data_IF_862824203539
#
_entry.id   IF_862824203539
#
_cell.length_a   1.000
_cell.length_b   1.000
_cell.length_c   1.000
_cell.angle_alpha   90.00
_cell.angle_beta   90.00
_cell.angle_gamma   90.00
#
_symmetry.space_group_name_H-M   'P 1'
#
loop_
_entity.id
_entity.type
_entity.pdbx_description
1 polymer ?
#
# COMPACT_ATOMS: atom_id res chain seq x y z
N UNK A 1 -15.75 -1.89 49.80
CA UNK A 1 -16.17 -3.40 49.81
C UNK A 1 -16.09 -4.43 48.73
N UNK A 2 -15.08 -5.35 48.82
CA UNK A 2 -14.65 -5.59 47.69
C UNK A 2 -14.91 -7.20 47.56
N UNK A 3 -15.78 -7.25 46.85
CA UNK A 3 -16.39 -8.38 46.12
C UNK A 3 -14.86 -9.33 45.72
N UNK A 4 -14.93 -10.50 46.83
CA UNK A 4 -13.72 -11.31 45.91
C UNK A 4 -13.93 -12.04 44.76
N UNK A 5 -12.97 -11.46 43.59
CA UNK A 5 -13.57 -12.12 42.21
C UNK A 5 -12.91 -13.55 42.61
N UNK A 6 -13.65 -14.70 42.90
CA UNK A 6 -13.03 -15.85 43.49
C UNK A 6 -12.53 -16.99 41.60
N UNK A 7 -11.37 -16.42 41.52
CA UNK A 7 -10.73 -17.08 40.30
C UNK A 7 -11.22 -17.99 39.68
N UNK A 8 -12.20 -17.97 38.46
CA UNK A 8 -12.45 -19.16 37.92
C UNK A 8 -11.00 -19.98 37.78
N UNK A 9 -11.30 -21.52 38.11
CA UNK A 9 -10.67 -22.29 37.97
C UNK A 9 -10.51 -22.21 36.17
N UNK A 10 -9.16 -22.44 36.04
CA UNK A 10 -8.42 -22.31 34.36
C UNK A 10 -8.71 -23.63 33.91
N UNK A 11 -9.72 -23.59 32.79
CA UNK A 11 -9.87 -24.58 32.30
C UNK A 11 -9.08 -25.71 31.75
N UNK A 12 -9.12 -27.05 32.37
CA UNK A 12 -7.93 -27.80 32.49
C UNK A 12 -7.79 -28.46 31.02
N UNK A 13 -8.52 -28.00 29.92
CA UNK A 13 -7.75 -28.16 28.30
C UNK A 13 -7.40 -27.50 28.18
N UNK A 14 -7.63 -25.85 28.06
CA UNK A 14 -6.91 -24.68 28.27
C UNK A 14 -5.53 -25.05 28.63
N UNK A 15 -4.90 -25.45 30.05
CA UNK A 15 -3.60 -25.52 30.24
C UNK A 15 -3.04 -26.74 29.79
N UNK A 16 -3.87 -28.16 29.74
CA UNK A 16 -3.23 -29.22 28.68
C UNK A 16 -2.59 -28.51 27.51
N UNK A 17 -3.50 -28.07 26.47
CA UNK A 17 -2.60 -26.99 25.24
C UNK A 17 -1.60 -26.68 25.61
N UNK A 18 -2.05 -25.19 26.22
CA UNK A 18 -0.82 -24.18 26.58
C UNK A 18 0.60 -24.68 27.37
N UNK A 19 0.02 -26.26 27.81
CA UNK A 19 1.87 -26.27 28.52
C UNK A 19 2.38 -27.77 27.45
N UNK A 20 1.65 -27.35 26.13
CA UNK A 20 2.49 -28.19 24.51
C UNK A 20 2.49 -27.01 23.77
N UNK A 21 1.73 -26.11 23.36
CA UNK A 21 2.16 -25.17 22.73
C UNK A 21 1.06 -23.90 23.34
N UNK A 22 1.92 -22.80 23.91
CA UNK A 22 1.03 -21.65 24.47
C UNK A 22 0.19 -20.84 23.70
N UNK A 23 -0.98 -20.99 23.09
CA UNK A 23 -1.79 -20.62 22.08
C UNK A 23 -2.46 -19.63 23.18
N UNK A 24 -3.10 -19.81 23.76
CA UNK A 24 -3.62 -18.70 24.55
C UNK A 24 -3.26 -17.56 25.92
N UNK A 25 -2.02 -18.52 25.92
CA UNK A 25 -1.10 -17.55 26.57
C UNK A 25 -0.56 -16.29 25.90
N UNK A 26 -0.33 -17.12 24.20
CA UNK A 26 0.29 -15.88 23.21
C UNK A 26 -0.66 -15.02 23.35
N UNK A 27 -2.43 -15.67 22.56
CA UNK A 27 -3.80 -14.79 22.54
C UNK A 27 -3.46 -13.79 23.91
N UNK A 28 -3.15 -14.12 25.17
CA UNK A 28 -3.45 -13.25 26.14
C UNK A 28 -2.69 -12.42 25.64
N UNK A 29 -1.28 -12.20 25.00
CA UNK A 29 -0.53 -10.66 25.25
C UNK A 29 -0.67 -9.88 24.19
N UNK A 30 -1.74 -9.99 23.33
CA UNK A 30 -2.50 -9.43 22.43
C UNK A 30 -3.68 -8.53 23.49
N UNK A 31 -4.45 -9.34 23.87
CA UNK A 31 -5.40 -8.71 24.80
C UNK A 31 -4.96 -7.70 25.86
N UNK A 32 -3.90 -8.14 26.42
CA UNK A 32 -2.83 -7.31 27.40
C UNK A 32 -1.98 -6.04 26.57
N UNK A 33 -1.23 -6.21 25.63
CA UNK A 33 -0.67 -5.17 24.73
C UNK A 33 -1.37 -3.74 25.03
N UNK A 34 -0.06 -2.75 25.69
CA UNK A 34 -0.41 -1.42 26.27
C UNK A 34 -0.36 -0.31 24.73
N UNK A 35 -0.96 0.60 24.79
CA UNK A 35 -1.09 0.93 23.63
C UNK A 35 -0.98 2.84 24.23
N UNK A 36 -0.74 3.90 23.75
CA UNK A 36 -0.99 5.09 23.56
C UNK A 36 -2.08 5.65 24.02
N UNK A 37 -2.79 6.35 24.91
CA UNK A 37 -4.23 6.59 25.29
C UNK A 37 -5.12 7.63 24.35
N UNK A 38 -3.95 8.26 23.43
CA UNK A 38 -4.42 9.37 22.56
C UNK A 38 -4.44 9.04 21.05
N UNK A 39 -4.13 7.98 20.67
CA UNK A 39 -4.30 7.39 19.27
C UNK A 39 -5.61 8.24 18.44
N UNK A 40 -5.24 8.90 17.65
CA UNK A 40 -6.25 8.99 16.28
C UNK A 40 -7.12 8.29 15.82
N UNK A 41 -8.26 8.17 15.01
CA UNK A 41 -8.90 7.39 14.02
C UNK A 41 -7.94 6.94 12.54
N UNK A 42 -6.65 7.95 13.04
CA UNK A 42 -5.94 7.29 11.11
C UNK A 42 -4.91 6.52 11.98
N UNK A 43 -4.95 5.80 13.43
CA UNK A 43 -3.90 4.73 13.58
C UNK A 43 -4.43 3.40 13.02
N UNK A 44 -6.16 3.37 12.84
CA UNK A 44 -6.91 2.48 12.13
C UNK A 44 -6.03 1.79 10.96
N UNK A 45 -5.36 3.09 10.50
CA UNK A 45 -5.58 2.59 8.45
C UNK A 45 -4.42 0.80 8.82
N UNK A 46 -4.29 0.65 10.14
CA UNK A 46 -2.77 -0.73 9.88
C UNK A 46 -3.65 -1.73 10.02
N UNK A 47 -4.87 -1.48 10.53
CA UNK A 47 -5.76 -2.66 10.59
C UNK A 47 -6.86 -2.73 9.35
N UNK A 48 -7.01 -1.80 8.57
CA UNK A 48 -7.67 -1.59 7.43
C UNK A 48 -6.57 -2.25 6.71
N UNK A 49 -5.73 -1.94 6.29
CA UNK A 49 -4.62 -2.24 5.60
C UNK A 49 -4.52 -3.89 5.20
N UNK A 50 -4.81 -4.22 6.79
CA UNK A 50 -4.67 -5.99 7.30
C UNK A 50 -5.86 -6.60 6.71
N UNK A 51 -7.36 -6.39 7.43
CA UNK A 51 -8.64 -6.36 6.29
C UNK A 51 -8.55 -6.63 4.83
N UNK A 52 -7.73 -5.81 4.33
CA UNK A 52 -7.85 -5.45 2.61
C UNK A 52 -7.20 -6.81 1.90
N UNK A 53 -5.90 -7.03 2.89
CA UNK A 53 -5.19 -7.92 2.50
C UNK A 53 -5.82 -9.38 2.53
N UNK A 54 -6.08 -9.80 3.65
CA UNK A 54 -7.60 -10.85 3.74
C UNK A 54 -7.98 -11.38 2.89
N UNK A 55 -9.32 -10.10 2.98
CA UNK A 55 -10.18 -9.70 1.75
C UNK A 55 -9.38 -10.27 0.29
N UNK A 56 -8.09 -9.33 -0.14
CA UNK A 56 -7.84 -9.91 -1.58
C UNK A 56 -7.14 -11.54 -1.85
N UNK A 57 -6.64 -12.28 -0.57
CA UNK A 57 -6.36 -13.83 -0.22
C UNK A 57 -7.61 -14.09 -0.66
N UNK A 58 -8.30 -14.12 0.44
CA UNK A 58 -9.68 -14.82 0.27
C UNK A 58 -10.55 -15.20 -1.02
N UNK A 59 -10.88 -13.52 -1.93
CA UNK A 59 -11.57 -13.48 -3.31
C UNK A 59 -10.25 -14.10 -4.44
N UNK A 60 -9.23 -13.93 -4.12
CA UNK A 60 -8.25 -14.26 -4.91
C UNK A 60 -8.15 -15.65 -4.97
N UNK A 61 -7.64 -16.57 -3.79
CA UNK A 61 -7.74 -17.71 -3.68
C UNK A 61 -8.82 -18.43 -4.39
N UNK A 62 -10.53 -17.81 -4.06
CA UNK A 62 -11.50 -18.40 -4.87
C UNK A 62 -11.71 -18.21 -6.85
N UNK A 63 -10.80 -16.90 -6.59
CA UNK A 63 -10.87 -17.15 -8.61
C UNK A 63 -10.51 -17.69 -8.84
N UNK A 64 -9.10 -17.92 -8.54
CA UNK A 64 -7.93 -18.88 -9.35
C UNK A 64 -8.12 -20.44 -9.22
N UNK A 65 -9.48 -20.75 -8.61
CA UNK A 65 -10.52 -22.06 -8.55
C UNK A 65 -11.17 -21.83 -10.39
N UNK A 66 -10.89 -20.78 -10.70
CA UNK A 66 -12.08 -20.60 -11.94
C UNK A 66 -11.47 -20.16 -13.17
N UNK A 67 -10.20 -19.32 -12.54
CA UNK A 67 -9.17 -18.95 -13.81
C UNK A 67 -8.47 -19.47 -14.33
N UNK A 68 -8.32 -19.58 -16.12
CA UNK A 68 -7.34 -20.19 -16.83
C UNK A 68 -5.89 -19.25 -17.08
N UNK A 69 -4.76 -19.48 -16.71
CA UNK A 69 -3.61 -18.71 -17.26
C UNK A 69 -2.95 -19.05 -18.05
N UNK A 70 -4.00 -18.59 -19.43
CA UNK A 70 -3.56 -18.95 -20.87
C UNK A 70 -4.33 -18.14 -21.69
N UNK A 71 -3.33 -17.79 -22.39
CA UNK A 71 -3.93 -16.65 -23.37
C UNK A 71 -5.32 -17.00 -24.48
N UNK A 72 -5.34 -17.64 -24.68
CA UNK A 72 -6.61 -18.34 -25.75
C UNK A 72 -7.66 -18.26 -24.37
N UNK A 73 -7.27 -17.87 -23.43
CA UNK A 73 -8.76 -18.42 -22.07
C UNK A 73 -8.98 -17.83 -21.50
N UNK A 74 -7.73 -16.37 -21.28
CA UNK A 74 -7.90 -16.04 -19.72
C UNK A 74 -8.50 -14.93 -19.56
N UNK A 75 -9.26 -14.19 -20.43
CA UNK A 75 -10.32 -13.18 -20.89
C UNK A 75 -11.50 -14.17 -20.71
N UNK A 76 -12.08 -15.28 -21.33
CA UNK A 76 -12.94 -15.61 -21.54
C UNK A 76 -13.20 -16.59 -20.22
N UNK A 77 -12.33 -16.98 -19.49
CA UNK A 77 -12.36 -17.49 -18.14
C UNK A 77 -12.90 -16.44 -16.98
N UNK A 78 -12.35 -15.07 -17.04
CA UNK A 78 -13.19 -13.73 -16.15
C UNK A 78 -14.58 -13.70 -16.93
N UNK A 79 -14.58 -13.98 -18.12
CA UNK A 79 -16.14 -13.43 -18.07
C UNK A 79 -17.19 -14.79 -17.96
N UNK A 80 -16.06 -16.11 -17.57
CA UNK A 80 -17.04 -16.69 -17.26
C UNK A 80 -17.11 -16.92 -15.66
N UNK A 81 -16.85 -16.57 -14.98
CA UNK A 81 -16.88 -16.14 -13.59
C UNK A 81 -17.26 -15.23 -13.19
N UNK A 82 -17.63 -13.63 -14.07
CA UNK A 82 -18.85 -13.44 -13.81
C UNK A 82 -20.16 -13.32 -14.26
N UNK A 83 -20.60 -14.11 -15.03
CA UNK A 83 -21.82 -15.57 -16.24
C UNK A 83 -21.96 -16.12 -15.25
N UNK A 84 -21.33 -17.43 -15.02
CA UNK A 84 -21.95 -18.64 -14.58
C UNK A 84 -21.46 -18.86 -13.17
N UNK A 85 -20.23 -18.51 -12.89
CA UNK A 85 -19.74 -19.02 -10.97
C UNK A 85 -21.04 -18.16 -10.30
N UNK A 86 -21.67 -19.01 -9.33
CA UNK A 86 -22.34 -18.63 -8.22
C UNK A 86 -21.78 -17.40 -7.62
N UNK A 87 -22.46 -15.98 -7.87
CA UNK A 87 -21.84 -14.69 -7.37
C UNK A 87 -19.96 -14.21 -7.15
N UNK A 88 -20.22 -14.85 -8.63
CA UNK A 88 -18.98 -14.86 -9.40
C UNK A 88 -18.28 -13.40 -9.97
N UNK A 89 -19.46 -12.68 -10.16
CA UNK A 89 -19.59 -11.28 -10.49
C UNK A 89 -18.95 -10.13 -9.32
N UNK A 90 -19.71 -10.89 -8.14
CA UNK A 90 -19.52 -10.33 -6.90
C UNK A 90 -17.92 -10.36 -5.65
N UNK A 91 -17.53 -11.70 -6.30
CA UNK A 91 -16.04 -12.14 -5.91
C UNK A 91 -15.07 -11.38 -6.91
N UNK A 92 -15.63 -11.00 -8.20
CA UNK A 92 -14.46 -10.31 -9.13
C UNK A 92 -14.46 -9.00 -8.63
N UNK A 93 -15.59 -8.36 -8.79
CA UNK A 93 -16.23 -6.53 -8.02
C UNK A 93 -14.98 -6.50 -6.81
N UNK A 94 -15.33 -7.62 -5.64
CA UNK A 94 -14.67 -7.18 -4.09
C UNK A 94 -13.57 -7.30 -4.66
N UNK A 95 -12.66 -8.10 -5.29
CA UNK A 95 -10.88 -8.25 -5.45
C UNK A 95 -10.70 -7.36 -6.72
N UNK A 96 -11.27 -6.85 -7.65
CA UNK A 96 -10.95 -5.48 -8.32
C UNK A 96 -11.01 -4.36 -7.19
N UNK A 97 -12.23 -3.56 -7.06
CA UNK A 97 -12.05 -2.72 -6.17
C UNK A 97 -11.68 -2.97 -4.60
N UNK A 98 -11.12 -3.85 -4.53
CA UNK A 98 -10.61 -4.11 -2.85
C UNK A 98 -9.15 -3.65 -3.07
N UNK A 99 -8.31 -4.01 -4.54
CA UNK A 99 -7.07 -3.80 -4.47
C UNK A 99 -7.26 -2.13 -4.43
N UNK A 100 -7.90 -1.22 -5.46
CA UNK A 100 -8.09 -0.26 -5.10
C UNK A 100 -8.07 0.38 -4.06
N UNK A 101 -9.42 -0.05 -2.80
CA UNK A 101 -9.45 0.41 -1.33
C UNK A 101 -8.43 -0.24 -0.53
N UNK A 102 -7.47 -0.82 -0.93
CA UNK A 102 -6.06 -1.12 -0.47
C UNK A 102 -5.04 -0.12 -0.72
N UNK A 103 -4.94 0.17 -1.85
CA UNK A 103 -4.09 1.19 -1.87
C UNK A 103 -4.15 2.61 -1.66
N UNK A 104 -5.60 2.71 -1.27
CA UNK A 104 -6.28 4.15 -0.79
C UNK A 104 -5.72 3.80 1.15
N UNK A 105 -5.99 2.76 1.86
CA UNK A 105 -5.94 2.23 2.71
C UNK A 105 -4.21 3.11 2.74
N UNK A 106 -3.51 2.32 2.58
CA UNK A 106 -1.94 2.39 2.63
C UNK A 106 -1.19 4.17 2.19
N UNK A 107 -2.04 4.38 0.98
CA UNK A 107 -1.37 5.94 0.88
C UNK A 107 -1.59 6.75 2.17
N UNK A 108 -3.02 6.68 2.56
CA UNK A 108 -3.30 7.26 4.29
C UNK A 108 -2.47 6.87 4.84
N UNK A 109 -2.09 5.86 5.27
CA UNK A 109 -0.98 5.14 6.26
C UNK A 109 0.12 5.62 6.08
N UNK A 110 0.85 5.91 4.90
CA UNK A 110 2.39 5.88 4.78
C UNK A 110 2.06 8.08 4.51
N UNK A 111 0.85 8.51 4.39
CA UNK A 111 0.68 10.06 4.46
C UNK A 111 0.81 10.02 6.05
N UNK A 112 0.05 9.09 6.64
CA UNK A 112 -0.25 9.66 8.78
C UNK A 112 1.38 9.11 8.62
N UNK A 113 2.05 8.46 8.30
CA UNK A 113 3.49 8.25 9.13
C UNK A 113 4.53 9.32 8.59
N UNK A 114 4.32 9.86 7.47
CA UNK A 114 4.81 11.33 7.49
C UNK A 114 5.02 12.44 7.86
N UNK A 115 2.93 12.78 8.25
CA UNK A 115 3.11 13.51 9.12
C UNK A 115 3.46 13.66 10.72
N UNK A 116 3.11 12.32 11.65
CA UNK A 116 3.50 12.00 12.80
C UNK A 116 5.17 11.95 13.11
N UNK A 117 5.86 11.81 11.96
CA UNK A 117 7.64 11.32 11.86
C UNK A 117 7.50 9.66 12.80
N UNK A 118 6.38 9.05 12.10
CA UNK A 118 6.37 7.82 12.51
C UNK A 118 7.94 6.65 11.92
N UNK A 119 8.28 7.23 10.85
CA UNK A 119 9.39 6.71 10.12
C UNK A 119 10.89 6.98 10.83
N UNK A 120 11.05 8.13 11.95
CA UNK A 120 12.36 8.29 12.44
C UNK A 120 12.49 7.30 13.89
N UNK A 121 13.65 7.84 14.41
CA UNK A 121 14.09 6.86 15.24
C UNK A 121 13.12 6.85 16.92
N UNK A 122 13.04 5.30 16.90
CA UNK A 122 13.70 4.01 16.72
C UNK A 122 13.10 3.04 15.61
N UNK A 123 12.55 3.89 14.88
CA UNK A 123 11.00 3.06 13.97
C UNK A 123 11.53 2.91 12.87
N UNK A 124 13.01 3.32 11.91
CA UNK A 124 13.26 3.14 10.81
C UNK A 124 13.19 1.84 10.41
N UNK A 125 13.23 0.60 10.92
CA UNK A 125 13.30 -0.66 10.39
C UNK A 125 11.94 -0.95 10.21
N UNK A 126 10.93 -0.66 10.80
CA UNK A 126 9.51 -0.35 10.77
C UNK A 126 9.31 0.01 9.45
N UNK A 127 9.17 1.42 8.97
CA UNK A 127 9.64 2.67 7.86
C UNK A 127 9.82 1.47 6.85
N UNK A 128 10.93 0.83 6.54
CA UNK A 128 11.89 0.43 5.59
C UNK A 128 10.98 -0.98 5.26
N UNK A 129 10.28 -1.80 5.82
CA UNK A 129 9.72 -2.89 6.09
C UNK A 129 8.52 -2.32 5.35
N UNK A 130 7.79 -1.19 5.90
CA UNK A 130 6.54 -1.12 5.08
C UNK A 130 6.55 -0.63 3.61
N UNK A 131 8.21 0.23 3.61
CA UNK A 131 7.81 0.45 2.17
C UNK A 131 8.58 -0.88 0.97
N UNK A 132 9.00 -2.23 1.09
CA UNK A 132 8.87 -3.57 0.91
C UNK A 132 7.42 -3.78 0.33
N UNK A 133 6.88 -3.60 1.90
CA UNK A 133 5.38 -4.06 1.75
C UNK A 133 4.77 -3.54 0.65
N UNK A 134 4.98 -2.20 0.55
CA UNK A 134 4.32 -1.56 -0.76
C UNK A 134 5.07 -1.59 -1.88
N UNK A 135 6.25 -2.04 -2.04
CA UNK A 135 6.71 -2.48 -3.23
C UNK A 135 6.27 -4.03 -3.50
N UNK A 136 6.05 -4.27 -3.02
CA UNK A 136 5.62 -5.90 -3.18
C UNK A 136 4.49 -5.92 -3.97
N UNK A 137 3.16 -4.91 -2.69
CA UNK A 137 1.83 -4.82 -3.12
C UNK A 137 1.62 -4.37 -4.67
N UNK A 138 2.90 -3.33 -5.30
CA UNK A 138 2.62 -2.75 -6.42
C UNK A 138 2.81 -3.71 -7.20
N UNK A 139 3.88 -4.48 -7.23
CA UNK A 139 3.92 -5.60 -8.15
C UNK A 139 3.09 -6.66 -8.10
N UNK A 140 2.46 -6.95 -7.08
CA UNK A 140 1.14 -7.87 -6.46
C UNK A 140 0.24 -7.39 -7.47
N UNK A 141 -0.07 -6.20 -7.22
CA UNK A 141 -1.41 -5.56 -7.98
C UNK A 141 -1.35 -5.45 -9.66
N UNK A 142 0.03 -4.70 -9.91
CA UNK A 142 -0.26 -5.12 -11.85
C UNK A 142 0.31 -6.51 -11.86
N UNK A 143 0.71 -7.61 -11.38
CA UNK A 143 0.63 -9.03 -12.01
C UNK A 143 -1.13 -9.61 -11.76
N UNK A 144 -1.74 -8.76 -11.11
CA UNK A 144 -2.86 -9.26 -11.20
C UNK A 144 -3.84 -8.56 -11.96
N UNK A 145 -3.54 -7.33 -12.68
CA UNK A 145 -4.25 -6.47 -13.17
C UNK A 145 -3.97 -6.89 -14.98
N UNK A 146 -3.02 -7.75 -14.92
CA UNK A 146 -2.28 -8.56 -16.32
C UNK A 146 -3.36 -9.62 -16.45
N UNK A 147 -3.31 -10.62 -15.69
CA UNK A 147 -4.79 -11.36 -15.40
C UNK A 147 -5.75 -11.39 -16.64
N UNK A 148 -6.81 -10.88 -16.22
CA UNK A 148 -7.77 -10.78 -17.27
C UNK A 148 -7.27 -10.56 -18.92
N UNK A 149 -6.45 -9.99 -19.30
CA UNK A 149 -6.12 -10.40 -20.17
C UNK A 149 -6.56 -9.19 -21.59
N UNK A 150 -7.36 -8.52 -21.13
CA UNK A 150 -7.80 -6.83 -22.06
C UNK A 150 -6.23 -6.67 -22.37
N UNK A 151 -6.79 -5.16 -23.30
CA UNK A 151 -6.38 -4.40 -23.82
C UNK A 151 -5.15 -3.55 -22.41
N UNK A 152 -5.71 -2.76 -21.62
CA UNK A 152 -4.70 -2.32 -20.51
C UNK A 152 -3.94 -3.96 -19.94
N UNK A 153 -4.27 -4.76 -19.53
CA UNK A 153 -3.21 -6.27 -19.29
C UNK A 153 -2.52 -5.78 -19.79
N UNK A 154 -2.29 -6.46 -21.58
CA UNK A 154 -1.11 -6.75 -22.10
C UNK A 154 -0.57 -5.20 -22.59
N UNK A 155 -0.96 -4.14 -22.81
CA UNK A 155 -0.21 -2.87 -22.90
C UNK A 155 0.79 -2.64 -21.72
N UNK A 156 -0.67 -2.74 -20.80
CA UNK A 156 0.56 -2.16 -19.33
C UNK A 156 1.69 -3.06 -19.11
N UNK A 157 1.30 -4.94 -19.18
CA UNK A 157 2.67 -5.75 -19.29
C UNK A 157 3.80 -5.52 -19.62
N UNK A 158 3.28 -5.37 -21.01
CA UNK A 158 4.50 -4.84 -22.09
C UNK A 158 5.43 -3.37 -21.72
N UNK A 159 4.49 -2.19 -21.53
CA UNK A 159 5.38 -1.14 -20.51
C UNK A 159 5.70 -1.23 -19.62
N UNK A 160 5.79 -2.19 -18.75
CA UNK A 160 6.31 -1.85 -17.08
C UNK A 160 7.37 -2.85 -17.62
N UNK A 161 7.32 -4.33 -18.22
CA UNK A 161 8.34 -5.35 -17.85
C UNK A 161 9.56 -4.19 -18.90
N UNK A 162 9.09 -3.89 -19.90
CA UNK A 162 10.24 -3.30 -20.77
C UNK A 162 10.80 -1.76 -20.01
N UNK A 163 10.51 -1.38 -18.85
CA UNK A 163 11.30 -0.53 -18.35
C UNK A 163 12.47 -0.73 -17.58
N UNK A 164 12.55 -2.22 -17.87
CA UNK A 164 14.08 -3.26 -17.27
C UNK A 164 14.96 -2.62 -18.65
N UNK A 165 14.45 -2.62 -19.77
CA UNK A 165 15.69 -2.47 -20.91
C UNK A 165 16.52 -1.32 -20.89
N UNK A 166 15.91 -0.38 -19.76
CA UNK A 166 16.27 1.43 -19.47
C UNK A 166 18.07 0.64 -18.95
N UNK A 167 17.97 -0.14 -18.38
CA UNK A 167 19.25 -0.72 -17.26
C UNK A 167 20.50 -1.06 -18.53
N UNK A 168 21.19 -0.15 -18.67
CA UNK A 168 22.58 -0.80 -19.43
C UNK A 168 23.20 -1.55 -19.52
N UNK A 169 23.74 -2.67 -20.56
CA UNK A 169 24.46 -3.58 -20.57
C UNK A 169 23.64 -5.09 -19.83
N UNK A 170 22.79 -4.59 -19.44
CA UNK A 170 21.98 -6.31 -18.63
C UNK A 170 20.45 -6.00 -19.42
N UNK A 171 19.82 -4.78 -19.20
CA UNK A 171 18.41 -4.57 -19.45
C UNK A 171 17.52 -5.61 -20.89
N UNK A 172 17.64 -5.88 -21.52
CA UNK A 172 17.46 -6.57 -22.95
C UNK A 172 17.36 -7.78 -22.23
N UNK A 173 18.52 -8.38 -21.89
CA UNK A 173 18.31 -9.57 -21.03
C UNK A 173 17.15 -10.22 -20.38
N UNK A 174 17.06 -9.16 -19.32
CA UNK A 174 15.98 -8.92 -18.03
C UNK A 174 14.96 -8.85 -18.63
N UNK A 175 14.66 -8.08 -20.25
CA UNK A 175 13.17 -7.81 -20.77
C UNK A 175 12.94 -9.61 -21.07
N UNK A 176 13.63 -10.10 -22.01
CA UNK A 176 13.68 -11.86 -22.27
C UNK A 176 13.39 -12.18 -21.47
N UNK A 177 14.19 -12.63 -20.44
CA UNK A 177 13.77 -13.23 -19.33
C UNK A 177 12.26 -13.21 -18.24
N UNK A 178 12.11 -12.00 -18.55
CA UNK A 178 11.19 -12.02 -17.78
C UNK A 178 9.75 -11.94 -18.57
N UNK A 179 10.07 -11.88 -20.12
CA UNK A 179 8.73 -12.74 -20.82
C UNK A 179 8.80 -13.37 -21.41
N UNK A 180 9.84 -14.23 -20.93
CA UNK A 180 10.07 -16.08 -21.88
C UNK A 180 10.10 -15.99 -22.94
N UNK A 181 10.39 -15.10 -23.63
CA UNK A 181 10.37 -14.86 -25.24
C UNK A 181 10.53 -13.26 -26.02
N UNK A 182 10.18 -13.25 -27.38
CA UNK A 182 10.22 -12.13 -27.64
C UNK A 182 9.31 -10.87 -27.94
N UNK A 183 8.21 -11.51 -26.84
CA UNK A 183 7.14 -10.45 -26.37
C UNK A 183 6.50 -10.42 -25.58
N UNK A 184 5.73 -9.98 -25.14
CA UNK A 184 4.19 -9.95 -24.07
C UNK A 184 3.36 -11.58 -24.66
N UNK A 185 3.58 -12.50 -24.21
CA UNK A 185 2.76 -13.64 -24.75
C UNK A 185 2.19 -14.42 -23.49
N UNK A 186 2.00 -16.24 -23.92
CA UNK A 186 1.79 -17.05 -22.96
C UNK A 186 2.87 -17.59 -21.64
N UNK A 187 3.81 -17.32 -22.04
CA UNK A 187 5.01 -17.60 -21.14
C UNK A 187 5.39 -16.46 -20.10
N UNK A 188 4.49 -15.24 -20.31
CA UNK A 188 4.54 -14.11 -19.50
C UNK A 188 3.24 -14.32 -18.65
N UNK A 189 2.07 -14.43 -19.47
CA UNK A 189 0.83 -14.72 -18.61
C UNK A 189 0.86 -15.42 -17.40
N UNK A 190 1.52 -17.06 -17.83
CA UNK A 190 1.25 -18.19 -17.34
C UNK A 190 2.61 -17.77 -15.84
N UNK A 191 3.41 -17.08 -15.81
CA UNK A 191 4.35 -16.81 -14.83
C UNK A 191 3.96 -15.61 -13.57
N UNK A 192 3.01 -14.67 -14.38
CA UNK A 192 2.85 -13.74 -13.88
C UNK A 192 1.49 -13.91 -12.65
N UNK A 193 0.80 -15.25 -13.32
CA UNK A 193 -0.48 -15.96 -12.77
C UNK A 193 0.66 -16.36 -11.44
N UNK A 194 1.67 -17.00 -11.10
CA UNK A 194 2.20 -17.68 -10.27
C UNK A 194 2.83 -16.96 -9.22
N UNK A 195 3.55 -15.20 -9.64
CA UNK A 195 3.76 -14.54 -9.17
C UNK A 195 2.67 -13.63 -7.90
N UNK A 196 1.81 -13.73 -9.18
CA UNK A 196 0.68 -13.09 -8.05
C UNK A 196 -0.03 -13.74 -7.04
N UNK A 197 -0.18 -15.68 -7.22
CA UNK A 197 -0.34 -16.26 -5.90
C UNK A 197 0.79 -15.90 -4.63
N UNK A 198 1.60 -16.04 -5.31
CA UNK A 198 3.12 -15.98 -4.21
C UNK A 198 3.27 -15.19 -3.68
N UNK A 199 3.00 -13.59 -4.09
CA UNK A 199 3.30 -12.27 -3.62
C UNK A 199 2.26 -11.86 -2.34
N UNK A 200 0.87 -12.32 -2.55
CA UNK A 200 0.63 -12.42 -1.28
C UNK A 200 0.87 -13.01 0.13
N UNK A 201 1.73 -14.07 0.20
CA UNK A 201 1.75 -14.74 1.26
C UNK A 201 3.55 -13.78 1.59
N UNK A 202 3.94 -13.84 0.80
CA UNK A 202 5.01 -13.02 0.97
C UNK A 202 5.11 -11.17 1.73
N UNK A 203 3.73 -11.39 1.46
CA UNK A 203 3.01 -9.61 2.15
C UNK A 203 3.00 -9.91 3.72
N UNK A 204 2.16 -11.13 3.45
CA UNK A 204 1.77 -11.82 4.73
C UNK A 204 2.79 -11.91 6.05
N UNK A 205 4.10 -12.83 5.20
CA UNK A 205 4.96 -12.59 6.41
C UNK A 205 5.77 -11.01 6.15
N UNK A 206 6.06 -10.32 5.05
CA UNK A 206 6.61 -8.94 5.54
C UNK A 206 5.13 -8.15 6.58
N UNK A 207 4.59 -8.28 6.74
CA UNK A 207 3.58 -8.02 7.58
C UNK A 207 3.81 -8.62 8.82
N UNK A 208 3.97 -9.96 9.28
CA UNK A 208 4.17 -10.40 10.59
C UNK A 208 5.56 -9.11 10.84
N UNK A 209 6.87 -9.44 10.04
CA UNK A 209 7.68 -8.68 11.13
C UNK A 209 7.35 -7.04 10.80
N UNK A 210 6.58 -6.66 10.25
CA UNK A 210 6.49 -4.94 10.26
C UNK A 210 5.71 -5.07 12.00
N UNK A 211 4.90 -6.16 12.11
CA UNK A 211 3.89 -5.98 13.46
C UNK A 211 5.04 -6.05 14.46
N UNK A 212 6.12 -6.81 14.12
CA UNK A 212 7.17 -7.15 15.07
C UNK A 212 7.98 -6.07 15.42
N UNK A 213 8.45 -6.04 14.35
CA UNK A 213 9.31 -4.29 14.68
C UNK A 213 8.18 -3.19 15.39
N UNK A 214 7.02 -3.35 15.51
CA UNK A 214 6.18 -2.48 15.46
C UNK A 214 5.73 -2.65 17.42
N UNK A 215 5.85 -3.64 17.70
CA UNK A 215 6.02 -4.50 19.05
C UNK A 215 6.81 -3.91 19.95
N UNK A 216 8.28 -4.16 19.07
CA UNK A 216 9.39 -3.77 19.71
C UNK A 216 9.72 -2.43 20.16
N UNK A 217 9.16 -0.83 20.04
CA UNK A 217 8.83 0.21 20.18
C UNK A 217 7.68 0.79 20.42
N UNK A 218 6.44 -0.14 19.96
CA UNK A 218 5.36 0.30 20.00
C UNK A 218 5.12 1.45 19.52
N UNK A 219 3.26 1.80 19.47
CA UNK A 219 3.03 2.62 17.91
C UNK A 219 3.41 3.79 18.75
N UNK A 220 3.85 4.97 17.62
CA UNK A 220 3.72 6.68 17.90
C UNK A 220 2.52 7.05 18.29
N UNK A 221 2.11 7.90 18.49
CA UNK A 221 0.72 9.04 18.68
C UNK A 221 0.97 10.23 18.14
N UNK A 222 -0.10 11.07 18.21
CA UNK A 222 -0.18 12.10 17.71
C UNK A 222 0.73 13.53 17.96
N UNK A 223 1.21 13.41 19.37
CA UNK A 223 1.89 13.99 20.06
C UNK A 223 3.80 13.79 20.05
N UNK A 224 3.87 12.58 19.24
CA UNK A 224 4.76 12.08 18.69
C UNK A 224 6.36 12.28 20.25
N UNK A 225 5.92 12.13 21.32
CA UNK A 225 6.46 12.04 22.62
C UNK A 225 6.77 10.26 22.74
N UNK A 226 7.49 9.92 23.29
CA UNK A 226 7.11 8.75 23.89
C UNK A 226 6.45 8.13 25.26
N UNK A 227 5.47 7.40 25.87
CA UNK A 227 5.30 6.99 26.87
C UNK A 227 6.29 6.85 27.75
N UNK A 228 6.12 7.85 28.89
CA UNK A 228 7.19 7.53 30.16
C UNK A 228 6.13 6.78 31.07
N UNK A 229 5.17 6.65 31.13
CA UNK A 229 4.49 6.01 32.37
C UNK A 229 2.79 5.09 31.66
N UNK A 230 2.59 3.96 32.81
CA UNK A 230 1.57 3.50 32.60
C UNK A 230 0.16 4.19 32.17
N UNK A 231 0.09 5.73 33.31
CA UNK A 231 -0.88 5.98 32.86
C UNK A 231 -1.04 6.88 31.53
N UNK A 232 -0.12 6.90 30.52
CA UNK A 232 -0.15 7.34 29.34
C UNK A 232 -0.68 6.13 28.24
N UNK A 233 -0.84 5.06 28.99
CA UNK A 233 -1.09 3.83 28.08
C UNK A 233 -2.34 3.34 28.08
N UNK A 234 -3.26 2.87 28.00
CA UNK A 234 -4.50 1.69 27.58
C UNK A 234 -4.41 0.71 27.20
N UNK A 235 -5.02 -0.63 27.26
CA UNK A 235 -5.09 -2.09 26.82
C UNK A 235 -5.63 -1.71 25.61
N UNK A 236 -4.46 -2.50 24.62
CA UNK A 236 -5.36 -2.44 23.45
C UNK A 236 -7.19 -2.79 23.28
N UNK A 237 -6.87 -4.23 23.69
CA UNK A 237 -8.73 -4.63 23.67
C UNK A 237 -8.84 -4.49 25.13
N UNK A 238 -10.10 -4.10 25.20
CA UNK A 238 -11.61 -3.69 24.29
C UNK A 238 -11.04 -2.20 23.53
N UNK A 239 -10.49 -1.43 23.87
CA UNK A 239 -10.91 0.10 23.56
C UNK A 239 -10.41 0.13 22.14
N UNK A 240 -9.19 -0.50 21.74
CA UNK A 240 -8.92 0.23 20.11
C UNK A 240 -9.27 -0.91 19.60
N UNK A 241 -9.40 -2.30 19.69
CA UNK A 241 -10.61 -3.38 19.09
C UNK A 241 -11.74 -2.63 18.43
N UNK A 242 -12.65 -1.97 19.57
CA UNK A 242 -13.70 -1.02 19.48
C UNK A 242 -13.54 -0.56 18.68
N UNK A 243 -12.94 0.41 18.78
CA UNK A 243 -12.45 2.06 17.64
C UNK A 243 -12.00 1.22 16.04
N UNK A 244 -11.18 0.14 16.24
CA UNK A 244 -10.96 -0.43 15.23
C UNK A 244 -12.34 -0.75 14.21
N UNK A 245 -13.32 -1.42 14.99
CA UNK A 245 -14.51 -2.03 14.31
C UNK A 245 -15.36 -0.68 13.95
N UNK A 246 -15.23 0.21 14.73
CA UNK A 246 -16.11 1.54 14.05
C UNK A 246 -15.10 2.09 12.61
N UNK A 247 -14.04 1.96 12.31
CA UNK A 247 -13.28 1.75 11.31
C UNK A 247 -13.46 1.62 10.38
N UNK A 248 -13.31 0.21 10.43
CA UNK A 248 -13.74 -1.39 9.53
C UNK A 248 -15.25 -0.61 8.94
N UNK A 249 -16.60 0.01 9.57
CA UNK A 249 -17.53 -0.10 9.16
C UNK A 249 -17.46 1.07 8.45
N UNK A 250 -17.05 2.27 8.38
CA UNK A 250 -16.55 3.17 7.46
C UNK A 250 -16.00 2.78 6.16
N UNK A 251 -14.84 1.77 6.43
CA UNK A 251 -14.18 0.92 5.20
C UNK A 251 -15.47 0.54 4.37
N UNK A 252 -15.89 -0.47 5.55
CA UNK A 252 -16.96 -1.67 4.22
C UNK A 252 -18.49 -0.55 3.63
N UNK A 253 -19.21 0.25 4.34
CA UNK A 253 -19.97 1.09 3.79
C UNK A 253 -19.25 1.46 2.56
N UNK A 254 -18.14 2.61 2.26
CA UNK A 254 -17.49 3.08 1.07
C UNK A 254 -16.81 1.77 -0.01
N UNK A 255 -16.68 0.74 0.55
CA UNK A 255 -16.53 -0.48 -0.37
C UNK A 255 -17.29 -0.83 -0.88
N UNK A 256 -18.83 -1.24 -0.42
CA UNK A 256 -19.96 -1.58 -0.90
C UNK A 256 -20.60 -0.88 -1.78
N UNK A 257 -20.30 0.31 -1.52
CA UNK A 257 -20.80 1.67 -2.15
C UNK A 257 -20.38 0.70 -3.54
N UNK A 258 -18.55 1.04 -3.86
CA UNK A 258 -18.13 0.80 -5.31
C UNK A 258 -18.39 -0.44 -5.43
N UNK A 259 -18.60 -1.84 -4.95
CA UNK A 259 -18.70 -3.11 -5.53
C UNK A 259 -20.30 -3.22 -5.39
N UNK A 260 -21.17 -2.48 -5.44
CA UNK A 260 -22.69 -2.38 -5.33
C UNK A 260 -23.50 -1.39 -6.44
N UNK A 261 -22.43 -0.46 -6.70
CA UNK A 261 -23.52 0.56 -7.30
C UNK A 261 -21.95 1.31 -8.89
N UNK A 262 -21.36 1.27 -8.01
CA UNK A 262 -20.36 1.17 -9.50
C UNK A 262 -18.79 0.67 -9.16
N UNK A 263 -18.88 -0.21 -10.10
CA UNK A 263 -17.85 -1.51 -9.82
C UNK A 263 -17.20 -1.30 -10.70
N UNK A 264 -16.86 -0.33 -11.70
CA UNK A 264 -16.36 0.29 -12.75
C UNK A 264 -15.30 1.53 -12.64
N UNK A 265 -15.68 2.74 -11.91
CA UNK A 265 -15.18 3.64 -11.80
C UNK A 265 -14.27 3.75 -11.76
N UNK A 266 -13.44 2.37 -10.52
CA UNK A 266 -12.28 3.53 -10.19
C UNK A 266 -11.30 1.98 -11.53
N UNK A 267 -11.79 1.78 -12.52
CA UNK A 267 -11.51 0.86 -13.65
C UNK A 267 -11.43 1.29 -14.85
N UNK A 268 -10.34 0.71 -15.91
CA UNK A 268 -10.33 1.55 -17.35
C UNK A 268 -11.28 0.40 -18.21
N UNK A 269 -12.31 1.22 -18.74
CA UNK A 269 -13.18 0.62 -19.77
C UNK A 269 -12.46 -0.59 -20.95
N UNK A 270 -11.55 -0.16 -21.76
CA UNK A 270 -10.54 -0.62 -22.43
C UNK A 270 -10.27 -2.00 -21.96
N UNK A 271 -10.25 -2.50 -20.89
CA UNK A 271 -10.17 -3.75 -20.11
C UNK A 271 -10.86 -4.75 -20.51
N UNK A 272 -12.35 -4.51 -20.98
CA UNK A 272 -13.08 -5.21 -21.36
C UNK A 272 -13.23 -5.73 -22.80
N UNK A 273 -12.03 -5.30 -23.17
CA UNK A 273 -11.71 -5.40 -24.95
C UNK A 273 -10.41 -6.64 -24.67
N UNK A 274 -10.68 -7.80 -25.62
CA UNK A 274 -9.40 -8.56 -25.24
C UNK A 274 -8.39 -8.21 -25.80
N UNK A 275 -7.34 -8.42 -25.29
CA UNK A 275 -5.64 -8.24 -25.80
C UNK A 275 -5.80 -8.56 -27.46
N UNK A 276 -5.19 -7.09 -27.78
CA UNK A 276 -4.77 -6.97 -29.37
C UNK A 276 -3.03 -6.41 -29.28
N UNK A 277 -2.26 -7.67 -29.31
CA UNK A 277 -0.79 -7.32 -30.01
C UNK A 277 -0.10 -6.61 -30.76
N UNK A 278 -1.42 -6.08 -31.71
CA UNK A 278 -1.08 -5.00 -32.77
C UNK A 278 -1.89 -3.92 -32.54
N UNK A 279 -2.67 -3.78 -32.12
CA UNK A 279 -3.53 -2.78 -31.69
C UNK A 279 -2.95 -2.20 -29.98
N UNK A 280 -2.56 -0.67 -30.18
CA UNK A 280 -2.61 -0.21 -28.65
C UNK A 280 -3.50 0.93 -29.12
N UNK A 281 -4.62 0.90 -27.37
CA UNK A 281 -5.51 1.89 -27.27
C UNK A 281 -4.60 3.27 -27.68
N UNK A 282 -5.85 4.21 -28.04
CA UNK A 282 -5.53 5.58 -27.99
C UNK A 282 -4.83 6.41 -26.67
N UNK A 283 -6.06 6.05 -25.64
CA UNK A 283 -5.86 6.19 -24.85
C UNK A 283 -5.37 5.61 -23.44
N UNK A 284 -4.42 4.51 -23.58
CA UNK A 284 -3.37 4.33 -22.69
C UNK A 284 -3.08 4.75 -20.92
N UNK A 285 -3.47 4.26 -20.16
CA UNK A 285 -3.36 4.86 -18.91
C UNK A 285 -3.19 4.10 -17.63
N UNK A 286 -2.12 3.65 -16.64
CA UNK A 286 -2.17 3.05 -15.57
C UNK A 286 -3.83 3.33 -14.71
N UNK A 287 -3.40 2.50 -13.55
CA UNK A 287 -4.49 2.23 -12.65
C UNK A 287 -4.07 3.74 -11.73
N UNK A 288 -5.32 3.92 -11.23
CA UNK A 288 -4.85 5.30 -10.38
C UNK A 288 -3.95 5.44 -9.37
N UNK A 289 -3.93 4.25 -8.83
CA UNK A 289 -2.72 3.89 -7.79
C UNK A 289 -1.49 3.89 -8.27
N UNK A 290 -1.18 3.94 -9.82
CA UNK A 290 0.29 4.51 -10.20
C UNK A 290 0.51 5.72 -11.03
N UNK A 291 -0.30 6.31 -11.00
CA UNK A 291 -0.73 7.68 -11.77
C UNK A 291 0.41 8.52 -11.41
N UNK A 292 0.55 8.53 -9.95
CA UNK A 292 1.88 9.79 -9.69
C UNK A 292 3.20 9.48 -9.95
N UNK A 293 3.54 8.02 -10.21
CA UNK A 293 4.69 7.49 -10.60
C UNK A 293 5.00 7.54 -11.88
N UNK A 294 3.76 7.74 -12.36
CA UNK A 294 3.30 7.38 -14.10
C UNK A 294 3.83 8.80 -14.62
N UNK A 295 3.59 9.65 -13.89
CA UNK A 295 3.43 11.44 -14.23
C UNK A 295 4.97 11.83 -14.17
N UNK A 296 5.70 11.08 -12.91
CA UNK A 296 7.06 11.67 -12.94
C UNK A 296 8.01 10.80 -14.04
N UNK A 297 7.89 9.46 -14.45
CA UNK A 297 8.53 8.80 -15.08
C UNK A 297 8.45 9.96 -16.78
N UNK A 298 7.42 9.92 -16.91
CA UNK A 298 6.92 10.67 -18.60
C UNK A 298 7.07 12.61 -18.50
N UNK A 299 7.42 12.95 -17.24
CA UNK A 299 7.57 14.10 -16.90
C UNK A 299 9.12 14.43 -17.90
N UNK A 300 10.19 13.03 -17.25
CA UNK A 300 11.83 12.99 -17.93
C UNK A 300 11.69 12.43 -19.90
N UNK A 301 11.78 14.11 -20.46
CA UNK A 301 12.48 13.21 -22.38
C UNK A 301 13.73 12.39 -22.44
N UNK A 302 13.63 11.20 -21.38
CA UNK A 302 14.85 10.21 -21.61
C UNK A 302 14.17 8.87 -20.61
N UNK A 303 14.12 7.93 -21.42
CA UNK A 303 13.88 6.58 -21.09
C UNK A 303 14.66 5.97 -19.91
N UNK A 304 15.76 6.19 -19.84
CA UNK A 304 16.40 5.93 -18.55
C UNK A 304 16.60 7.01 -17.68
N UNK A 305 16.19 8.36 -17.55
CA UNK A 305 16.23 9.45 -17.01
C UNK A 305 14.73 9.56 -15.97
N UNK A 306 13.70 8.66 -17.03
CA UNK A 306 12.26 8.59 -16.77
C UNK A 306 12.26 7.84 -15.68
N UNK A 307 12.86 6.32 -16.05
CA UNK A 307 12.93 5.32 -15.05
C UNK A 307 13.67 5.48 -13.81
N UNK A 308 14.95 5.91 -13.58
CA UNK A 308 15.33 6.51 -12.21
C UNK A 308 14.70 7.43 -11.63
N UNK A 309 13.43 8.54 -12.32
CA UNK A 309 13.15 9.08 -11.58
C UNK A 309 11.84 8.09 -10.78
N UNK A 310 11.21 7.42 -11.79
CA UNK A 310 9.95 6.95 -11.24
C UNK A 310 10.23 5.83 -10.00
N UNK A 311 11.31 5.37 -10.00
CA UNK A 311 11.90 4.40 -9.29
C UNK A 311 12.52 4.91 -8.00
N UNK A 312 13.46 6.13 -8.48
CA UNK A 312 13.93 7.70 -7.09
C UNK A 312 12.48 7.78 -6.62
N UNK A 313 11.63 7.81 -6.86
CA UNK A 313 10.41 8.57 -6.35
C UNK A 313 9.86 8.01 -5.15
N UNK A 314 10.25 6.85 -4.98
CA UNK A 314 9.86 5.57 -3.89
C UNK A 314 10.95 5.38 -3.13
N UNK A 315 12.39 5.37 -3.94
CA UNK A 315 13.75 5.13 -2.99
C UNK A 315 13.89 6.10 -2.39
N UNK A 316 13.54 7.37 -2.35
CA UNK A 316 13.67 8.38 -1.61
C UNK A 316 12.79 8.26 -0.19
N UNK A 317 11.75 7.68 -0.09
CA UNK A 317 11.52 7.11 1.04
C UNK A 317 11.84 6.62 2.10
N UNK A 318 13.24 5.50 1.55
CA UNK A 318 14.21 4.57 2.42
C UNK A 318 14.94 5.67 3.25
N UNK A 319 15.28 7.00 2.60
CA UNK A 319 16.36 7.61 3.01
C UNK A 319 15.21 9.19 4.13
N UNK A 320 14.38 9.10 4.10
CA UNK A 320 13.44 9.71 5.05
C UNK A 320 13.74 9.87 6.35
N UNK A 321 14.00 8.79 7.52
CA UNK A 321 14.87 8.81 8.52
C UNK A 321 15.73 9.87 8.66
N UNK A 322 16.81 9.52 7.68
CA UNK A 322 17.88 10.01 7.89
C UNK A 322 17.74 11.69 7.18
N UNK A 323 16.84 12.12 6.11
CA UNK A 323 16.75 13.12 5.41
C UNK A 323 16.11 14.34 6.11
N UNK A 324 15.01 13.40 7.50
CA UNK A 324 14.29 14.59 8.42
C UNK A 324 15.14 14.99 9.39
N UNK A 325 16.14 15.74 9.49
CA UNK A 325 17.17 16.15 11.03
C UNK A 325 16.36 16.44 12.22
N UNK A 326 15.06 16.88 11.74
CA UNK A 326 14.17 17.67 13.17
C UNK A 326 14.43 16.51 13.90
N UNK A 327 15.09 16.85 15.83
CA UNK A 327 14.09 15.93 16.57
C UNK A 327 13.13 15.97 17.01
N UNK A 328 12.29 16.66 16.93
CA UNK A 328 11.05 16.30 17.01
C UNK A 328 10.15 15.71 15.67
N UNK A 329 9.40 14.58 16.35
CA UNK A 329 8.15 14.05 15.17
C UNK A 329 7.23 14.40 14.97
N UNK A 330 6.47 14.65 15.43
CA UNK A 330 5.25 15.22 15.28
C UNK A 330 4.92 16.54 14.37
N UNK A 331 4.42 16.91 13.34
CA UNK A 331 4.27 17.20 12.64
C UNK A 331 2.92 18.85 13.22
N UNK A 332 2.30 18.37 14.38
CA UNK A 332 2.17 19.60 15.17
C UNK A 332 2.41 20.68 15.91
N UNK A 333 3.99 20.11 16.08
CA UNK A 333 5.28 21.09 16.90
C UNK A 333 5.78 21.35 15.79
N UNK A 334 5.75 21.61 14.55
CA UNK A 334 6.55 21.75 13.38
C UNK A 334 5.73 22.62 12.55
N UNK A 335 5.54 23.85 12.89
CA UNK A 335 4.48 25.23 11.85
C UNK A 335 5.36 25.35 10.57
N UNK A 336 6.43 25.11 10.06
CA UNK A 336 6.64 24.95 8.55
C UNK A 336 7.09 24.02 7.99
N UNK A 337 7.17 22.42 8.85
CA UNK A 337 7.28 21.38 8.29
C UNK A 337 5.91 21.30 8.10
N UNK A 338 5.07 21.50 8.54
CA UNK A 338 3.28 21.50 8.85
C UNK A 338 2.72 21.74 7.58
N UNK A 339 3.17 22.81 6.88
CA UNK A 339 2.83 23.83 5.79
C UNK A 339 3.34 22.99 4.58
N UNK A 340 4.54 22.56 4.57
CA UNK A 340 5.49 21.95 3.54
C UNK A 340 4.77 20.47 3.58
N UNK A 341 4.32 19.89 4.62
CA UNK A 341 3.66 18.68 4.00
C UNK A 341 2.45 18.91 3.46
N UNK A 342 1.67 19.56 3.64
CA UNK A 342 0.25 19.66 2.91
C UNK A 342 0.64 20.31 1.54
N UNK A 343 1.67 21.06 1.33
CA UNK A 343 2.01 21.27 -0.02
C UNK A 343 2.53 19.95 -1.06
N UNK A 344 3.44 19.19 -0.13
CA UNK A 344 3.41 17.94 -0.80
C UNK A 344 2.69 16.84 -1.20
N UNK A 345 1.42 16.68 -0.09
CA UNK A 345 0.41 16.16 -0.33
C UNK A 345 -0.26 16.71 -1.30
N UNK A 346 -0.58 18.25 -1.45
CA UNK A 346 -1.30 18.58 -2.93
C UNK A 346 -0.32 18.09 -4.18
N UNK A 347 1.27 18.17 -4.17
CA UNK A 347 1.92 17.77 -5.13
C UNK A 347 1.61 16.53 -5.66
N UNK A 348 1.10 15.49 -4.87
CA UNK A 348 1.07 14.12 -5.39
C UNK A 348 -0.05 13.76 -5.28
N UNK A 349 -1.00 14.48 -5.25
CA UNK A 349 -2.15 14.45 -5.68
C UNK A 349 -2.19 14.99 -7.11
N UNK A 350 -1.59 16.24 -7.45
CA UNK A 350 -1.53 17.08 -8.43
C UNK A 350 -0.35 15.65 -9.74
N UNK A 351 -0.11 14.78 -9.33
CA UNK A 351 1.30 14.08 -9.74
C UNK A 351 0.03 13.31 -10.42
N UNK A 352 -0.81 12.24 -9.38
CA UNK A 352 -1.76 11.72 -9.82
C UNK A 352 -2.65 12.14 -10.74
N UNK A 353 -3.23 13.05 -10.62
CA UNK A 353 -4.01 14.07 -11.41
C UNK A 353 -3.57 13.82 -12.75
N UNK A 354 -2.10 14.53 -13.02
CA UNK A 354 -1.68 14.60 -14.37
C UNK A 354 -1.59 13.41 -14.89
N UNK A 355 -1.02 11.95 -14.29
CA UNK A 355 -0.45 11.12 -14.46
C UNK A 355 -2.13 10.57 -15.50
N UNK A 356 -3.19 10.62 -15.29
CA UNK A 356 -4.21 10.43 -15.81
C UNK A 356 -4.68 11.71 -17.48
N UNK A 357 -3.49 12.25 -17.68
CA UNK A 357 -4.00 13.57 -18.27
C UNK A 357 -3.46 13.00 -19.71
N UNK A 358 -3.63 13.14 -20.90
CA UNK A 358 -2.82 13.56 -22.29
C UNK A 358 -1.32 14.03 -22.23
N UNK A 359 -0.23 12.99 -22.79
CA UNK A 359 1.04 13.54 -22.92
C UNK A 359 1.13 14.62 -23.46
N UNK A 360 0.69 15.76 -23.44
CA UNK A 360 1.01 17.07 -24.22
C UNK A 360 0.32 18.07 -23.47
N UNK A 361 0.82 19.61 -23.89
CA UNK A 361 0.66 20.93 -23.31
C UNK A 361 -0.57 21.04 -22.98
N UNK A 362 -0.76 21.68 -21.95
CA UNK A 362 0.28 22.39 -20.70
C UNK A 362 0.82 21.27 -19.71
N UNK A 363 0.08 19.47 -19.56
CA UNK A 363 0.49 18.86 -18.82
C UNK A 363 1.58 18.51 -18.39
N UNK A 364 2.57 18.03 -19.34
CA UNK A 364 3.96 17.65 -19.22
C UNK A 364 4.41 18.54 -19.03
N UNK A 365 4.43 20.35 -19.03
CA UNK A 365 5.16 20.88 -18.15
C UNK A 365 4.78 21.07 -16.79
N UNK A 366 3.27 20.69 -16.46
CA UNK A 366 3.13 21.16 -15.15
C UNK A 366 3.85 19.59 -14.62
N UNK A 367 3.79 18.43 -14.98
CA UNK A 367 4.42 17.26 -14.45
C UNK A 367 5.76 17.51 -13.97
N UNK A 368 6.51 18.07 -15.40
CA UNK A 368 7.85 18.57 -14.82
C UNK A 368 7.98 18.99 -13.69
N UNK A 369 7.38 20.29 -13.72
CA UNK A 369 7.18 21.22 -12.05
C UNK A 369 7.04 20.15 -10.93
N UNK A 370 6.10 19.73 -10.94
CA UNK A 370 5.28 18.19 -9.78
C UNK A 370 6.62 18.04 -9.58
N UNK A 371 7.05 16.98 -10.50
CA UNK A 371 7.93 16.10 -10.19
C UNK A 371 9.22 16.67 -9.36
N UNK A 372 9.82 17.64 -10.00
CA UNK A 372 10.84 18.64 -9.29
C UNK A 372 10.34 18.83 -7.71
N UNK A 373 9.46 19.47 -7.73
CA UNK A 373 8.92 20.06 -6.30
C UNK A 373 8.58 18.50 -5.78
N UNK A 374 8.43 17.72 -5.88
CA UNK A 374 8.41 15.68 -5.24
C UNK A 374 9.97 16.07 -4.32
N UNK A 375 10.87 15.57 -5.56
CA UNK A 375 12.05 15.82 -4.89
C UNK A 375 12.83 16.61 -4.34
N UNK A 376 12.33 17.72 -4.63
CA UNK A 376 13.51 18.96 -3.78
C UNK A 376 12.54 19.26 -2.27
N UNK A 377 11.33 18.75 -2.28
CA UNK A 377 10.41 18.67 -0.91
C UNK A 377 11.48 17.84 -0.22
N UNK A 378 11.37 16.44 -0.70
CA UNK A 378 12.22 14.87 0.14
C UNK A 378 13.90 15.38 0.59
N UNK A 379 14.41 16.03 -0.96
CA UNK A 379 15.33 15.85 -0.70
C UNK A 379 16.36 17.45 -0.27
N UNK A 380 15.66 18.15 -0.25
CA UNK A 380 15.95 19.64 0.16
C UNK A 380 15.64 20.41 0.84
N UNK A 381 14.10 20.35 1.04
CA UNK A 381 13.31 21.43 1.82
C UNK A 381 12.93 20.80 3.48
N UNK A 382 12.94 19.30 3.26
CA UNK A 382 12.68 18.17 4.38
C UNK A 382 14.47 18.89 5.27
N UNK A 383 15.35 17.66 4.90
CA UNK A 383 16.68 18.39 5.41
C UNK A 383 16.59 20.23 6.03
N UNK A 384 16.57 21.01 5.36
CA UNK A 384 16.93 22.34 5.32
C UNK A 384 15.65 22.90 6.73
N UNK A 385 14.17 22.44 6.46
CA UNK A 385 13.31 22.95 7.41
C UNK A 385 13.87 22.04 8.65
N UNK A 386 14.19 20.48 8.80
CA UNK A 386 14.54 19.78 9.93
C UNK A 386 15.97 20.70 10.61
N UNK A 387 16.98 21.36 10.18
CA UNK A 387 17.47 22.31 10.87
C UNK A 387 17.55 23.56 11.11
N UNK A 388 16.88 24.01 10.20
CA UNK A 388 16.31 25.64 10.88
C UNK A 388 15.07 25.98 11.41
N UNK A 389 14.43 25.19 11.27
CA UNK A 389 12.84 25.49 11.89
C UNK A 389 12.85 25.45 13.53
N UNK A 390 12.26 26.83 14.35
CA UNK A 390 12.10 26.30 15.48
C UNK A 390 10.66 25.77 15.81
N UNK A 391 10.41 24.61 16.78
CA UNK A 391 9.69 23.92 16.35
C UNK A 391 8.82 24.57 18.00
N UNK A 392 7.33 24.25 17.97
CA UNK A 392 6.86 24.65 19.42
C UNK A 392 7.04 23.64 20.34
N UNK A 393 6.97 24.48 22.04
CA UNK A 393 7.06 23.27 22.73
C UNK A 393 6.32 21.81 23.06
N UNK A 394 7.10 21.26 23.13
CA UNK A 394 6.56 19.72 23.61
C UNK A 394 5.58 19.49 24.68
N UNK A 395 4.29 18.67 24.77
CA UNK A 395 3.66 18.35 26.23
C UNK A 395 5.10 17.59 26.76
N UNK A 396 4.36 17.90 28.25
CA UNK A 396 5.13 16.92 29.22
C UNK A 396 4.88 15.55 29.24
N UNK A 397 3.84 14.95 29.06
CA UNK A 397 2.77 14.05 29.29
C UNK A 397 1.39 13.85 27.90
N UNK A 398 1.43 12.89 27.95
CA UNK A 398 0.78 12.18 26.90
C UNK A 398 -0.64 12.00 26.94
#
# INVERSE_FOLDING_TARGET
MNEDIIPKKPNVIIEWIDYRLPIFAFLKHFSHYQTPKNLSYLWNLGSIAGIALVIQIITGVILAMHYTPHVDHAFDSVERIMRNVNYGWLLRYTHAVGASMFFAAVYLHIARGLYYGSYKAPRELLWHIGIIIFLTMMATAFMGYVLPWGQMSYWGATVITNLFSAIPLIGEFIVTWLWGGFSVDNPTLNRFFSLHYLLPFIIVALVMLHLVALHQHGSNNPKGIDVKSPKDTIPFHPYYTVKDFVGFGVYFIIFAYFIFYEPNYLGHPDNYIPANPLVTPAHIVPEWYFLPFYAILRAMPSKLGGVLLMFGSIFVLFLLPWLDTSKVRSSNYRPIYRMAFWIFMADCLLLGYLGGQPAEEPYITISRFAACYYFLHVLVALPLIGKYEKPLPLPEEL
#
